data_IF_778796236699
#
_entry.id   IF_778796236699
#
_cell.length_a   1.000
_cell.length_b   1.000
_cell.length_c   1.000
_cell.angle_alpha   90.00
_cell.angle_beta   90.00
_cell.angle_gamma   90.00
#
_symmetry.space_group_name_H-M   'P 1'
#
loop_
_entity.id
_entity.type
_entity.pdbx_description
1 polymer ?
#
# COMPACT_ATOMS: atom_id res chain seq x y z
N UNK A 1 2.61 -20.69 35.57
CA UNK A 1 3.06 -19.48 34.63
C UNK A 1 1.91 -19.88 33.65
N UNK A 2 0.85 -18.70 33.31
CA UNK A 2 0.18 -18.95 32.38
C UNK A 2 0.93 -18.85 30.79
N UNK A 3 0.53 -20.02 29.84
CA UNK A 3 1.47 -19.68 28.65
C UNK A 3 1.37 -18.07 28.12
N UNK A 4 0.19 -17.68 28.40
CA UNK A 4 0.70 -15.74 28.12
C UNK A 4 1.64 -15.48 28.62
N UNK A 5 1.85 -15.79 29.73
CA UNK A 5 2.91 -14.86 30.93
C UNK A 5 4.44 -15.25 29.66
N UNK A 6 4.45 -16.28 29.13
CA UNK A 6 5.71 -16.69 29.04
C UNK A 6 5.99 -15.98 27.48
N UNK A 7 4.76 -15.90 26.73
CA UNK A 7 4.76 -15.44 25.44
C UNK A 7 5.20 -13.45 25.71
N UNK A 8 4.47 -12.96 26.98
CA UNK A 8 4.58 -11.90 27.16
C UNK A 8 5.94 -11.54 27.60
N UNK A 9 6.41 -12.27 28.47
CA UNK A 9 8.24 -11.92 28.77
C UNK A 9 9.20 -12.29 27.31
N UNK A 10 8.71 -13.37 26.73
CA UNK A 10 9.60 -13.81 25.06
C UNK A 10 9.80 -12.46 24.55
N UNK A 11 8.48 -12.06 24.81
CA UNK A 11 7.95 -10.49 23.09
C UNK A 11 8.67 -9.60 23.91
N UNK A 12 8.49 -9.34 25.54
CA UNK A 12 9.19 -8.03 26.09
C UNK A 12 10.71 -8.29 25.83
N UNK A 13 11.53 -9.43 26.04
CA UNK A 13 12.96 -9.60 26.15
C UNK A 13 13.68 -9.65 24.69
N UNK A 14 12.79 -10.10 23.66
CA UNK A 14 13.59 -10.27 22.22
C UNK A 14 13.25 -9.26 21.44
N UNK A 15 11.88 -8.54 21.77
CA UNK A 15 11.31 -7.03 21.10
C UNK A 15 12.89 -6.12 20.85
N UNK A 16 13.51 -6.03 22.05
CA UNK A 16 14.72 -4.90 21.90
C UNK A 16 16.10 -5.49 21.17
N UNK A 17 15.58 -6.54 21.40
CA UNK A 17 16.89 -7.25 20.52
C UNK A 17 16.83 -7.32 19.07
N UNK A 18 15.90 -7.80 18.44
CA UNK A 18 14.89 -7.75 17.58
C UNK A 18 15.01 -6.39 16.81
N UNK A 19 14.33 -4.90 17.77
CA UNK A 19 14.92 -3.82 16.90
C UNK A 19 15.99 -3.00 17.11
N UNK A 20 17.09 -3.41 17.68
CA UNK A 20 18.70 -2.92 17.60
C UNK A 20 19.09 -3.63 16.23
N UNK A 21 18.77 -5.01 15.97
CA UNK A 21 19.22 -5.49 15.14
C UNK A 21 18.40 -5.17 14.01
N UNK A 22 17.40 -4.91 13.60
CA UNK A 22 16.85 -4.12 12.54
C UNK A 22 16.97 -2.70 12.26
N UNK A 23 17.36 -1.55 13.93
CA UNK A 23 17.57 -0.60 13.34
C UNK A 23 18.99 -0.42 12.88
N UNK A 24 20.14 -0.93 13.00
CA UNK A 24 21.43 -1.75 12.43
C UNK A 24 21.39 -1.97 11.20
N UNK A 25 20.80 -2.53 10.64
CA UNK A 25 20.71 -2.67 9.12
C UNK A 25 19.70 -1.61 8.36
N UNK A 26 18.98 -1.48 8.89
CA UNK A 26 18.18 -0.25 8.08
C UNK A 26 18.57 1.70 8.52
N UNK A 27 19.99 1.58 9.20
CA UNK A 27 20.72 2.58 9.31
C UNK A 27 20.89 3.25 7.93
N UNK A 28 21.91 2.45 7.35
CA UNK A 28 22.03 3.12 5.48
C UNK A 28 20.84 3.45 5.06
N UNK A 29 19.11 3.00 4.91
CA UNK A 29 18.68 3.00 4.19
C UNK A 29 17.95 4.41 5.07
N UNK A 30 17.85 4.62 6.16
CA UNK A 30 17.65 6.05 6.77
C UNK A 30 18.33 6.78 6.91
N UNK A 31 20.05 6.66 6.38
CA UNK A 31 20.61 7.81 6.26
C UNK A 31 20.48 8.31 4.75
N UNK A 32 20.28 7.54 3.70
CA UNK A 32 19.91 7.68 2.25
C UNK A 32 18.63 8.58 2.07
N UNK A 33 17.44 7.99 3.21
CA UNK A 33 16.42 8.62 3.35
C UNK A 33 16.41 10.53 4.44
N UNK A 34 17.89 10.58 4.88
CA UNK A 34 17.07 11.65 5.16
C UNK A 34 18.10 12.85 4.16
N UNK A 35 19.05 12.00 3.36
CA UNK A 35 19.41 12.57 2.58
C UNK A 35 18.61 13.26 1.35
N UNK A 36 17.91 12.64 1.47
CA UNK A 36 16.97 12.90 -0.14
C UNK A 36 15.45 13.61 0.26
N UNK A 37 15.32 13.52 1.51
CA UNK A 37 14.57 14.51 2.64
C UNK A 37 15.11 16.09 2.06
N UNK A 38 16.38 16.21 2.96
CA UNK A 38 17.14 17.42 3.07
C UNK A 38 17.32 18.09 1.42
N UNK A 39 17.38 17.47 0.65
CA UNK A 39 17.96 17.97 -0.81
C UNK A 39 16.25 17.88 -1.78
N UNK A 40 15.23 17.65 -1.13
CA UNK A 40 13.95 18.01 -1.73
C UNK A 40 13.23 19.08 -1.23
N UNK A 41 13.78 19.34 0.35
CA UNK A 41 13.29 20.32 1.09
C UNK A 41 14.16 21.54 1.06
N UNK A 42 15.47 21.23 0.04
CA UNK A 42 15.87 22.58 -0.11
C UNK A 42 16.10 22.96 -1.84
N UNK A 43 15.38 22.18 -2.31
CA UNK A 43 15.11 22.77 -3.95
C UNK A 43 14.21 23.92 -4.16
N UNK A 44 14.17 24.59 -4.46
CA UNK A 44 13.03 25.57 -4.79
C UNK A 44 12.23 25.61 -6.00
N UNK A 45 12.39 24.43 -6.82
CA UNK A 45 11.40 24.02 -7.96
C UNK A 45 9.76 23.07 -7.40
N UNK A 46 10.22 22.57 -5.88
CA UNK A 46 9.14 21.90 -5.38
C UNK A 46 8.27 23.03 -4.53
N UNK A 47 7.24 23.03 -4.73
CA UNK A 47 5.76 23.62 -4.31
C UNK A 47 5.58 23.60 -2.80
N UNK A 48 5.10 24.38 -1.92
CA UNK A 48 5.43 24.51 -0.57
C UNK A 48 4.43 23.15 0.12
N UNK A 49 3.61 23.31 -0.86
CA UNK A 49 2.39 21.96 -0.34
C UNK A 49 3.36 20.39 -0.69
N UNK A 50 4.41 20.62 -1.53
CA UNK A 50 4.51 18.93 -1.52
C UNK A 50 5.70 18.99 -0.75
N UNK A 51 6.40 20.22 0.02
CA UNK A 51 7.22 20.30 1.13
C UNK A 51 6.75 19.71 2.40
N UNK A 52 5.22 20.09 2.66
CA UNK A 52 4.54 19.99 3.89
C UNK A 52 4.79 18.84 3.91
N UNK A 53 4.17 17.83 2.84
CA UNK A 53 3.87 16.28 2.91
C UNK A 53 5.43 15.56 2.72
N UNK A 54 6.25 16.17 2.23
CA UNK A 54 7.42 15.37 2.49
C UNK A 54 8.11 15.74 3.84
N UNK A 55 7.64 16.76 4.82
CA UNK A 55 7.95 16.71 6.10
C UNK A 55 7.26 15.61 7.05
N UNK A 56 5.83 15.62 6.67
CA UNK A 56 5.05 14.63 7.30
C UNK A 56 5.26 12.77 7.21
N UNK A 57 5.90 13.17 6.07
CA UNK A 57 6.99 11.28 5.61
C UNK A 57 7.55 11.25 6.81
N UNK A 58 8.14 12.01 7.02
CA UNK A 58 9.55 12.09 8.18
C UNK A 58 8.58 11.88 9.03
N UNK A 59 8.00 12.79 9.41
CA UNK A 59 7.21 12.07 10.92
C UNK A 59 6.59 10.87 11.27
N UNK A 60 6.12 10.10 10.14
CA UNK A 60 5.33 9.12 9.81
C UNK A 60 6.54 8.16 10.21
N UNK A 61 7.67 7.97 9.82
CA UNK A 61 8.65 6.99 9.96
C UNK A 61 9.09 6.52 11.41
N UNK A 62 8.29 7.16 12.27
CA UNK A 62 8.59 6.52 13.70
C UNK A 62 7.34 6.25 14.02
N UNK A 63 6.46 6.79 13.83
CA UNK A 63 4.93 6.35 14.42
C UNK A 63 4.16 4.92 13.92
N UNK A 64 4.24 3.37 14.92
CA UNK A 64 3.11 2.50 14.86
C UNK A 64 2.26 3.03 13.89
N UNK A 65 1.31 3.87 13.76
CA UNK A 65 -0.21 4.05 13.82
C UNK A 65 -0.19 4.94 12.29
N UNK A 66 0.51 5.08 11.75
CA UNK A 66 1.13 4.80 10.27
C UNK A 66 1.01 3.48 9.97
N UNK A 67 1.75 2.20 10.08
CA UNK A 67 1.78 1.30 9.72
C UNK A 67 0.35 0.51 9.86
N UNK A 68 -0.49 0.51 11.26
CA UNK A 68 -1.45 0.16 11.96
C UNK A 68 -2.25 0.25 10.32
N UNK A 69 -2.62 1.81 10.04
CA UNK A 69 -3.42 2.15 9.36
C UNK A 69 -3.25 1.89 8.02
N UNK A 70 -2.15 2.26 7.66
CA UNK A 70 -1.65 1.37 6.37
C UNK A 70 -1.96 0.28 6.04
N UNK A 71 -1.44 -0.99 7.05
CA UNK A 71 -2.31 -2.19 7.23
C UNK A 71 -3.74 -2.65 6.89
N UNK A 72 -4.64 -1.81 7.92
CA UNK A 72 -6.07 -1.48 7.16
C UNK A 72 -6.66 -1.34 6.23
N UNK A 73 -6.10 0.13 5.50
CA UNK A 73 -6.67 1.11 5.01
C UNK A 73 -6.13 0.74 2.76
N UNK A 74 -4.78 0.02 3.62
CA UNK A 74 -4.46 -0.11 1.84
C UNK A 74 -4.98 -1.54 1.12
N UNK A 75 -5.20 -2.67 1.97
CA UNK A 75 -5.85 -3.79 1.40
C UNK A 75 -7.75 -3.05 0.96
N UNK A 76 -8.46 -2.38 1.65
CA UNK A 76 -9.15 -1.51 1.12
C UNK A 76 -9.58 -0.60 -0.02
N UNK A 77 -8.04 -0.19 -0.21
CA UNK A 77 -8.11 1.01 -1.43
C UNK A 77 -7.77 0.00 -2.49
N UNK A 78 -6.67 -1.33 -2.35
CA UNK A 78 -6.44 -2.32 -3.28
C UNK A 78 -7.59 -2.89 -4.11
N UNK A 79 -8.80 -2.70 -3.11
CA UNK A 79 -10.10 -3.47 -3.80
C UNK A 79 -10.80 -2.07 -4.49
N UNK A 80 -10.63 -1.07 -3.62
CA UNK A 80 -11.81 -0.23 -4.60
C UNK A 80 -11.29 1.04 -5.55
N UNK A 81 -9.92 0.84 -5.93
CA UNK A 81 -9.49 1.67 -7.10
C UNK A 81 -9.79 3.26 -6.73
N UNK A 82 -10.25 3.67 -5.37
CA UNK A 82 -10.08 4.88 -4.94
C UNK A 82 -9.07 5.95 -5.29
N UNK A 83 -7.70 5.19 -5.09
CA UNK A 83 -6.64 6.32 -5.69
C UNK A 83 -6.32 7.55 -6.78
N UNK A 84 -7.37 6.72 -8.14
CA UNK A 84 -6.86 6.91 -9.12
C UNK A 84 -7.78 8.49 -9.61
N UNK A 85 -8.95 8.49 -8.67
CA UNK A 85 -9.97 9.81 -8.92
C UNK A 85 -9.76 11.08 -8.08
N UNK A 86 -8.63 11.10 -7.01
CA UNK A 86 -8.76 12.11 -6.70
C UNK A 86 -7.19 12.99 -6.97
N UNK A 87 -6.27 12.64 -7.73
CA UNK A 87 -4.93 13.07 -7.55
C UNK A 87 -4.84 14.38 -8.92
N UNK A 88 -4.35 15.73 -8.26
CA UNK A 88 -4.17 16.58 -9.45
C UNK A 88 -3.39 16.28 -10.40
N UNK A 89 -3.05 17.19 -11.78
CA UNK A 89 -2.19 16.88 -12.85
C UNK A 89 -0.38 17.30 -11.85
N UNK A 90 -0.42 17.95 -11.38
CA UNK A 90 0.75 18.65 -10.42
C UNK A 90 1.49 17.32 -9.62
N UNK A 91 0.41 16.75 -8.83
CA UNK A 91 0.54 15.68 -7.80
C UNK A 91 1.41 14.84 -8.79
N UNK A 92 0.83 14.44 -9.83
CA UNK A 92 0.99 13.09 -10.79
C UNK A 92 2.39 13.63 -11.17
N UNK A 93 3.09 14.94 -11.80
CA UNK A 93 4.23 15.27 -11.78
C UNK A 93 5.14 15.00 -11.25
N UNK A 94 5.02 15.64 -9.99
CA UNK A 94 5.70 15.15 -8.97
C UNK A 94 5.94 13.47 -8.37
N UNK A 95 5.31 12.58 -8.24
CA UNK A 95 5.12 11.39 -8.13
C UNK A 95 5.98 10.65 -9.03
N UNK A 96 5.68 10.96 -10.65
CA UNK A 96 6.23 10.73 -11.82
C UNK A 96 7.86 10.87 -11.40
N UNK A 97 8.47 12.24 -10.91
CA UNK A 97 10.08 12.27 -10.96
C UNK A 97 10.41 11.25 -9.94
N UNK A 98 11.81 10.59 -10.42
CA UNK A 98 12.64 9.48 -9.89
C UNK A 98 12.65 9.68 -8.64
N UNK A 99 13.10 10.58 -8.26
CA UNK A 99 13.66 11.02 -6.64
C UNK A 99 12.25 11.32 -5.77
N UNK A 100 11.12 11.67 -6.44
CA UNK A 100 9.65 10.84 -5.46
C UNK A 100 9.91 9.68 -5.20
N UNK A 101 9.78 9.00 -6.37
CA UNK A 101 9.20 7.48 -6.28
C UNK A 101 10.47 6.95 -5.34
N UNK A 102 12.26 7.28 -5.32
CA UNK A 102 13.09 7.15 -4.33
C UNK A 102 12.66 7.30 -3.17
N UNK A 103 11.77 8.65 -2.79
CA UNK A 103 11.94 9.05 -1.53
C UNK A 103 10.58 8.29 -0.93
N UNK A 104 9.42 7.89 -1.32
CA UNK A 104 8.30 6.87 -1.15
C UNK A 104 8.93 5.33 -0.62
N UNK A 105 10.18 5.13 -1.79
CA UNK A 105 10.08 3.55 -1.39
C UNK A 105 10.93 3.54 -0.27
N UNK A 106 12.10 4.89 -0.30
CA UNK A 106 12.74 4.70 0.98
C UNK A 106 12.23 4.89 2.26
N UNK A 107 11.38 5.47 2.36
CA UNK A 107 10.21 5.84 3.78
C UNK A 107 9.37 4.47 3.84
N UNK A 108 8.76 3.93 3.09
CA UNK A 108 8.34 2.60 3.08
C UNK A 108 8.99 1.51 3.79
N UNK A 109 10.54 1.69 2.94
CA UNK A 109 11.43 0.25 3.97
C UNK A 109 11.90 1.03 5.56
N UNK A 110 11.96 2.37 5.75
CA UNK A 110 12.16 2.74 7.25
C UNK A 110 11.13 2.56 8.08
N UNK A 111 9.83 2.82 7.79
CA UNK A 111 8.39 2.38 8.49
C UNK A 111 8.31 1.03 8.43
N UNK A 112 8.49 0.44 7.42
CA UNK A 112 8.52 -0.80 7.82
C UNK A 112 9.82 -1.41 8.92
N UNK A 113 10.67 -1.31 8.91
CA UNK A 113 11.74 -1.45 9.04
C UNK A 113 11.81 -1.22 11.61
N UNK A 114 11.07 0.27 11.13
CA UNK A 114 10.38 0.20 12.36
C UNK A 114 9.56 -0.20 13.37
N UNK A 115 8.75 -0.80 12.10
CA UNK A 115 7.66 -1.73 12.70
C UNK A 115 7.06 -2.90 12.22
N UNK A 116 8.01 -3.84 12.57
CA UNK A 116 8.25 -5.30 12.14
C UNK A 116 7.06 -6.30 12.31
N UNK A 117 6.36 -6.23 13.06
CA UNK A 117 4.93 -6.55 13.96
C UNK A 117 3.69 -6.16 12.68
N UNK A 118 3.83 -4.86 12.21
CA UNK A 118 2.83 -4.51 11.67
C UNK A 118 3.46 -4.70 10.01
N UNK A 119 4.77 -4.41 9.45
CA UNK A 119 4.82 -4.86 8.38
C UNK A 119 4.62 -6.59 8.41
N UNK A 120 4.22 -7.89 9.04
CA UNK A 120 3.93 -8.77 8.42
C UNK A 120 2.54 -8.54 8.35
N UNK A 121 2.24 -7.72 9.55
CA UNK A 121 0.27 -7.68 9.48
C UNK A 121 0.04 -7.00 7.98
N UNK A 122 1.01 -6.07 7.21
CA UNK A 122 0.80 -5.31 6.42
C UNK A 122 0.87 -6.27 5.30
N UNK A 123 1.75 -7.15 5.31
CA UNK A 123 2.07 -8.19 4.28
C UNK A 123 0.87 -9.30 3.52
N UNK A 124 0.50 -9.86 5.09
CA UNK A 124 -1.05 -10.27 5.00
C UNK A 124 -1.99 -9.95 4.44
N UNK A 125 -2.47 -8.52 5.31
CA UNK A 125 -3.93 -8.34 4.98
C UNK A 125 -3.24 -7.68 3.13
N UNK A 126 -2.56 -7.12 2.82
CA UNK A 126 -2.30 -6.77 1.20
C UNK A 126 -1.96 -7.62 0.30
N UNK A 127 -1.30 -8.91 0.88
CA UNK A 127 -1.19 -10.24 -0.17
C UNK A 127 -2.42 -10.65 -0.26
N UNK A 128 -3.46 -11.43 0.69
CA UNK A 128 -4.81 -11.52 0.48
C UNK A 128 -5.59 -10.69 -0.28
N UNK A 129 -5.71 -8.96 0.01
CA UNK A 129 -6.36 -8.03 -0.89
C UNK A 129 -5.81 -7.92 -2.30
N UNK A 130 -4.92 -8.96 -2.77
CA UNK A 130 -3.90 -8.90 -3.52
C UNK A 130 -4.75 -10.18 -4.19
N UNK A 131 -4.90 -10.80 -3.65
CA UNK A 131 -5.22 -12.19 -4.56
C UNK A 131 -6.93 -12.01 -4.63
N UNK A 132 -7.64 -12.01 -3.86
CA UNK A 132 -8.81 -11.38 -3.76
C UNK A 132 -9.43 -10.81 -4.93
N UNK A 133 -8.53 -9.79 -5.64
CA UNK A 133 -8.99 -8.73 -6.44
C UNK A 133 -7.76 -9.18 -7.54
N UNK A 134 -7.15 -10.76 -7.70
CA UNK A 134 -6.62 -11.19 -9.35
C UNK A 134 -7.77 -12.02 -9.33
N UNK A 135 -8.55 -12.93 -8.45
CA UNK A 135 -9.32 -14.00 -8.36
C UNK A 135 -10.76 -13.39 -9.03
N UNK A 136 -10.75 -12.02 -8.25
CA UNK A 136 -12.10 -11.19 -8.79
C UNK A 136 -11.82 -11.09 -10.54
N UNK A 137 -11.32 -10.47 -10.89
CA UNK A 137 -10.41 -9.90 -12.78
C UNK A 137 -10.63 -11.29 -13.24
N UNK A 138 -9.87 -12.31 -12.58
CA UNK A 138 -9.95 -13.56 -13.19
C UNK A 138 -11.56 -14.32 -13.34
N UNK A 139 -12.14 -14.23 -12.33
CA UNK A 139 -13.71 -14.49 -12.49
C UNK A 139 -14.60 -13.75 -13.19
N UNK A 140 -13.98 -12.17 -13.27
CA UNK A 140 -14.85 -12.05 -14.56
C UNK A 140 -14.44 -12.15 -16.17
N UNK A 141 -12.97 -12.47 -16.37
CA UNK A 141 -13.11 -12.97 -17.52
C UNK A 141 -13.88 -14.16 -18.06
N UNK A 142 -13.34 -14.93 -16.63
CA UNK A 142 -14.34 -16.33 -17.23
C UNK A 142 -15.64 -16.22 -17.77
N UNK A 143 -16.69 -15.23 -16.89
CA UNK A 143 -17.85 -14.69 -16.97
C UNK A 143 -18.03 -14.38 -18.09
N UNK A 144 -17.28 -13.23 -18.76
CA UNK A 144 -17.37 -12.64 -19.90
C UNK A 144 -17.09 -13.20 -21.07
N UNK A 145 -16.20 -14.45 -20.71
CA UNK A 145 -15.79 -15.76 -22.20
C UNK A 145 -17.23 -16.59 -21.67
N UNK A 146 -17.80 -17.09 -21.21
CA UNK A 146 -18.87 -17.72 -21.00
C UNK A 146 -19.81 -16.91 -21.41
N UNK A 147 -20.21 -15.81 -21.28
CA UNK A 147 -21.34 -14.80 -22.27
C UNK A 147 -20.82 -14.68 -23.27
N UNK A 148 -20.14 -14.49 -23.99
CA UNK A 148 -19.49 -14.64 -25.42
C UNK A 148 -19.72 -15.93 -26.24
N UNK A 149 -19.58 -17.05 -25.42
CA UNK A 149 -19.22 -18.64 -25.92
C UNK A 149 -20.77 -18.34 -26.04
N UNK A 150 -21.29 -18.13 -24.93
CA UNK A 150 -22.74 -18.54 -24.98
C UNK A 150 -23.72 -17.78 -26.10
N UNK A 151 -23.50 -16.74 -26.32
CA UNK A 151 -23.95 -15.67 -27.04
C UNK A 151 -23.61 -16.21 -28.72
N UNK A 152 -22.72 -16.84 -28.82
CA UNK A 152 -22.00 -17.65 -30.11
C UNK A 152 -22.60 -18.85 -30.18
N UNK A 153 -23.08 -19.55 -29.40
CA UNK A 153 -24.07 -20.77 -29.38
C UNK A 153 -25.71 -20.82 -29.43
N UNK A 154 -26.10 -19.46 -28.80
CA UNK A 154 -27.44 -19.42 -29.40
C UNK A 154 -27.07 -18.18 -29.59
N UNK A 155 -27.87 -17.09 -30.91
CA UNK A 155 -28.34 -16.20 -30.95
C UNK A 155 -29.13 -15.40 -30.18
N UNK A 156 -30.74 -16.48 -30.10
CA UNK A 156 -31.45 -16.09 -29.49
C UNK A 156 -31.83 -15.70 -28.00
N UNK A 157 -30.57 -16.32 -27.32
CA UNK A 157 -30.61 -15.62 -25.54
C UNK A 157 -30.40 -13.74 -25.37
N UNK A 158 -29.67 -13.53 -26.92
CA UNK A 158 -29.46 -12.42 -26.01
C UNK A 158 -30.67 -11.00 -26.57
N UNK A 159 -31.83 -11.56 -26.62
CA UNK A 159 -32.82 -10.90 -27.42
C UNK A 159 -34.44 -10.89 -26.38
N UNK A 160 -34.24 -11.79 -25.66
CA UNK A 160 -34.97 -11.63 -24.60
C UNK A 160 -34.88 -10.80 -23.27
N UNK A 161 -33.51 -10.70 -22.89
CA UNK A 161 -33.12 -10.18 -21.52
C UNK A 161 -33.03 -8.32 -21.92
N UNK A 162 -33.07 -7.88 -23.24
CA UNK A 162 -32.61 -6.69 -23.30
C UNK A 162 -34.63 -6.00 -23.18
N UNK A 163 -35.42 -6.59 -23.77
CA UNK A 163 -36.90 -6.29 -23.77
C UNK A 163 -37.44 -6.08 -22.73
N UNK A 164 -37.09 -6.05 -21.50
CA UNK A 164 -37.57 -5.99 -20.37
C UNK A 164 -37.44 -5.15 -19.17
N UNK A 165 -36.17 -4.14 -19.66
CA UNK A 165 -35.67 -3.23 -18.72
C UNK A 165 -36.04 -1.96 -20.06
N UNK A 166 -36.83 -2.15 -20.91
CA UNK A 166 -37.56 -0.74 -21.59
C UNK A 166 -38.93 -0.84 -21.40
N UNK A 167 -39.44 -1.60 -20.92
CA UNK A 167 -40.84 -1.44 -20.88
C UNK A 167 -41.41 -0.91 -18.94
#
# INVERSE_FOLDING_TARGET
MSTIAIVTIVAVFCYPVVSAIILKLTQRTRDEFADLVRSVLADPTVAEDQKVFVSSLVDDVFDWRFMLIAAVVFPFVVLTDRVRKDMTEEDRRFFAREDARRLIGLHMKAVMAASPIFTLLFAITSGLALLIRVFSVGMSMVVLTWVDTAKSVSPTVGHHTFRRIAG
#
